data_IF_368141293257
#
_entry.id   IF_368141293257
#
_cell.length_a   1.000
_cell.length_b   1.000
_cell.length_c   1.000
_cell.angle_alpha   90.00
_cell.angle_beta   90.00
_cell.angle_gamma   90.00
#
_symmetry.space_group_name_H-M   'P 1'
#
loop_
_entity.id
_entity.type
_entity.pdbx_description
1 polymer ?
#
# COMPACT_ATOMS: atom_id res chain seq x y z
N UNK A 1 14.13 27.02 -18.13
CA UNK A 1 12.72 27.18 -18.59
C UNK A 1 12.13 25.30 -19.08
N UNK A 2 11.55 24.65 -17.60
CA UNK A 2 11.55 23.55 -17.71
C UNK A 2 10.20 23.25 -18.26
N UNK A 3 9.99 22.66 -19.45
CA UNK A 3 9.21 22.98 -20.36
C UNK A 3 8.00 21.98 -19.67
N UNK A 4 6.88 23.02 -19.62
CA UNK A 4 5.59 22.48 -19.22
C UNK A 4 5.06 21.24 -19.66
N UNK A 5 5.53 20.39 -20.39
CA UNK A 5 5.31 19.45 -21.14
C UNK A 5 6.25 18.21 -20.47
N UNK A 6 7.19 18.45 -19.79
CA UNK A 6 8.33 17.59 -19.38
C UNK A 6 8.06 17.36 -17.77
N UNK A 7 7.19 18.35 -16.99
CA UNK A 7 6.19 18.06 -15.72
C UNK A 7 5.54 17.16 -16.04
N UNK A 8 4.73 17.05 -17.37
CA UNK A 8 3.69 16.53 -17.59
C UNK A 8 3.58 15.23 -17.85
N UNK A 9 4.78 14.74 -18.72
CA UNK A 9 5.39 13.27 -18.93
C UNK A 9 5.81 12.81 -17.31
N UNK A 10 6.60 13.55 -16.73
CA UNK A 10 6.80 13.25 -15.39
C UNK A 10 5.96 12.80 -14.96
N UNK A 11 4.93 13.06 -14.97
CA UNK A 11 3.41 13.09 -14.14
C UNK A 11 2.49 11.66 -14.41
N UNK A 12 2.84 11.65 -15.87
CA UNK A 12 2.27 10.69 -16.40
C UNK A 12 2.81 9.62 -15.94
N UNK A 13 3.98 9.60 -15.93
CA UNK A 13 4.84 8.26 -15.81
C UNK A 13 4.72 7.82 -14.24
N UNK A 14 4.84 8.88 -13.01
CA UNK A 14 4.66 8.47 -12.28
C UNK A 14 3.32 7.59 -11.33
N UNK A 15 2.28 8.41 -11.81
CA UNK A 15 0.61 7.76 -11.82
C UNK A 15 0.63 6.51 -12.68
N UNK A 16 1.09 6.55 -13.86
CA UNK A 16 1.02 4.70 -14.56
C UNK A 16 2.51 3.87 -13.54
N UNK A 17 3.00 4.58 -13.12
CA UNK A 17 4.09 3.30 -12.27
C UNK A 17 3.39 3.32 -10.74
N UNK A 18 2.59 4.13 -9.93
CA UNK A 18 1.51 3.75 -8.84
C UNK A 18 0.39 2.39 -9.57
N UNK A 19 -0.17 3.15 -10.85
CA UNK A 19 -1.24 1.97 -11.37
C UNK A 19 -0.37 0.76 -10.99
N UNK A 20 0.58 0.86 -11.71
CA UNK A 20 1.43 -0.69 -12.20
C UNK A 20 1.90 -1.37 -10.91
N UNK A 21 2.15 -0.67 -10.15
CA UNK A 21 2.53 -1.40 -8.69
C UNK A 21 0.79 -1.39 -7.71
N UNK A 22 -0.14 -1.35 -7.82
CA UNK A 22 -1.38 -1.22 -7.44
C UNK A 22 -2.14 -2.47 -7.97
N UNK A 23 -1.91 -2.38 -9.54
CA UNK A 23 -2.41 -3.56 -9.72
C UNK A 23 -1.47 -5.14 -9.56
N UNK A 24 -0.05 -4.92 -9.36
CA UNK A 24 0.76 -6.15 -9.05
C UNK A 24 0.58 -6.32 -7.76
N UNK A 25 0.11 -5.28 -7.05
CA UNK A 25 -0.13 -5.77 -5.69
C UNK A 25 -1.39 -6.57 -5.21
N UNK A 26 -2.66 -6.10 -6.46
CA UNK A 26 -4.09 -6.98 -6.32
C UNK A 26 -3.78 -8.47 -6.72
N UNK A 27 -2.85 -8.48 -7.59
CA UNK A 27 -2.74 -10.33 -8.70
C UNK A 27 -1.74 -10.68 -7.76
N UNK A 28 -0.58 -10.08 -7.37
CA UNK A 28 0.08 -11.12 -6.06
C UNK A 28 -0.16 -11.14 -4.82
N UNK A 29 -0.76 -12.04 -4.73
CA UNK A 29 -1.24 -12.77 -3.37
C UNK A 29 0.91 -12.65 -2.68
N UNK A 30 0.91 -11.48 -1.87
CA UNK A 30 2.01 -11.35 -1.11
C UNK A 30 2.14 -12.77 -0.07
N UNK A 31 3.18 -13.40 -0.14
CA UNK A 31 2.60 -14.64 0.52
C UNK A 31 3.29 -14.59 1.98
N UNK A 32 3.12 -15.17 2.79
CA UNK A 32 3.35 -15.05 4.32
C UNK A 32 4.97 -15.01 4.26
N UNK A 33 5.18 -14.43 5.23
CA UNK A 33 7.02 -14.65 5.68
C UNK A 33 7.59 -15.83 6.09
N UNK A 34 8.71 -16.56 5.44
CA UNK A 34 9.35 -17.55 5.40
C UNK A 34 9.22 -18.62 7.09
N UNK A 35 9.54 -17.51 7.95
CA UNK A 35 9.17 -18.08 9.23
C UNK A 35 8.21 -18.37 9.49
N UNK A 36 7.32 -17.96 9.02
CA UNK A 36 5.79 -18.18 9.46
C UNK A 36 5.42 -19.60 8.43
N UNK A 37 5.91 -19.43 7.12
CA UNK A 37 6.23 -21.26 6.48
C UNK A 37 6.56 -22.18 7.57
N UNK A 38 7.48 -22.12 7.89
CA UNK A 38 8.22 -23.10 8.41
C UNK A 38 7.06 -23.49 9.53
N UNK A 39 6.97 -22.51 10.22
CA UNK A 39 6.28 -22.72 11.90
C UNK A 39 4.73 -23.68 11.00
N UNK A 40 4.15 -23.22 9.86
CA UNK A 40 3.10 -24.03 9.58
C UNK A 40 3.19 -25.28 8.93
N UNK A 41 4.95 -25.64 8.64
CA UNK A 41 5.21 -26.95 8.27
C UNK A 41 5.62 -27.67 9.19
N UNK A 42 5.80 -26.98 10.35
CA UNK A 42 6.41 -27.92 11.60
C UNK A 42 5.11 -28.45 12.22
N UNK A 43 3.96 -27.33 12.23
CA UNK A 43 2.97 -27.88 12.98
C UNK A 43 2.38 -29.00 12.16
N UNK A 44 2.38 -29.22 11.02
CA UNK A 44 1.79 -29.95 9.99
C UNK A 44 2.61 -31.94 10.27
N UNK A 45 3.62 -31.44 10.37
CA UNK A 45 4.87 -32.47 10.93
C UNK A 45 4.22 -33.16 12.46
N UNK A 46 4.03 -32.04 13.64
CA UNK A 46 3.43 -32.44 14.57
C UNK A 46 2.42 -33.20 14.84
N UNK A 47 1.59 -32.72 14.11
CA UNK A 47 0.36 -32.98 13.78
C UNK A 47 0.10 -34.75 13.32
N UNK A 48 1.08 -34.90 12.55
CA UNK A 48 1.08 -36.46 12.18
C UNK A 48 1.91 -37.28 12.83
N UNK A 49 2.93 -36.79 13.49
CA UNK A 49 3.44 -37.64 14.90
C UNK A 49 2.46 -37.78 15.84
N UNK A 50 0.94 -37.23 16.01
CA UNK A 50 0.11 -37.08 17.33
C UNK A 50 0.90 -36.41 18.15
N UNK A 51 1.27 -35.51 18.11
CA UNK A 51 2.21 -34.75 19.09
C UNK A 51 1.22 -33.54 19.49
N UNK A 52 0.11 -33.85 20.64
CA UNK A 52 -0.22 -32.86 20.76
C UNK A 52 -0.41 -31.05 21.98
N UNK A 53 0.75 -31.45 22.45
CA UNK A 53 1.46 -30.89 22.93
C UNK A 53 1.86 -29.69 22.53
N UNK A 54 2.96 -30.07 21.50
CA UNK A 54 4.11 -29.32 20.63
C UNK A 54 2.48 -28.99 18.74
N UNK A 55 2.00 -29.66 18.52
CA UNK A 55 0.65 -29.47 18.28
C UNK A 55 0.29 -27.62 18.54
N UNK A 56 -0.31 -27.96 19.77
CA UNK A 56 -1.11 -26.72 20.96
C UNK A 56 0.16 -25.29 20.57
N UNK A 57 1.32 -26.00 20.53
CA UNK A 57 2.59 -24.64 21.34
C UNK A 57 2.75 -24.07 19.63
N UNK A 58 2.96 -24.72 18.37
CA UNK A 58 2.88 -24.52 17.61
C UNK A 58 1.70 -24.00 16.86
N UNK A 59 0.79 -24.30 17.62
CA UNK A 59 -0.48 -23.61 16.29
C UNK A 59 -0.79 -22.41 17.15
N UNK A 60 -0.57 -21.97 18.51
CA UNK A 60 -0.33 -20.90 19.09
C UNK A 60 0.99 -19.75 18.62
N UNK A 61 2.07 -19.96 18.16
CA UNK A 61 3.06 -19.45 17.69
C UNK A 61 2.62 -19.06 16.01
N UNK A 62 1.87 -20.22 15.34
CA UNK A 62 1.87 -19.95 13.74
C UNK A 62 0.66 -18.43 13.89
N UNK A 63 -0.20 -18.18 14.63
CA UNK A 63 -1.34 -17.51 15.15
C UNK A 63 -0.51 -16.10 15.12
N UNK A 64 0.42 -15.86 15.89
CA UNK A 64 1.31 -14.80 16.39
C UNK A 64 1.73 -14.22 15.45
N UNK A 65 2.11 -15.31 14.81
CA UNK A 65 3.36 -15.19 13.86
C UNK A 65 2.20 -14.06 12.07
N UNK A 66 1.67 -15.16 12.28
CA UNK A 66 0.71 -14.70 11.07
C UNK A 66 0.14 -13.41 11.37
N UNK A 67 -0.30 -12.75 12.77
CA UNK A 67 -0.85 -11.49 13.20
C UNK A 67 -0.11 -10.70 12.93
N UNK A 68 1.54 -10.59 13.14
CA UNK A 68 2.43 -9.64 12.99
C UNK A 68 2.74 -9.53 11.58
N UNK A 69 2.96 -10.68 10.77
CA UNK A 69 3.16 -10.64 9.22
C UNK A 69 1.71 -9.56 8.86
N UNK A 70 0.96 -9.92 9.44
CA UNK A 70 -0.35 -8.99 8.59
C UNK A 70 -0.46 -7.78 8.82
N UNK A 71 -0.36 -7.52 10.17
CA UNK A 71 0.35 -5.86 10.51
C UNK A 71 1.41 -4.84 9.95
N UNK A 72 2.38 -6.08 9.69
CA UNK A 72 3.57 -5.63 9.02
C UNK A 72 3.00 -5.06 7.72
N UNK A 73 2.94 -5.63 7.45
CA UNK A 73 2.09 -5.84 5.45
C UNK A 73 1.09 -4.62 5.53
N UNK A 74 0.15 -4.29 6.26
CA UNK A 74 -0.87 -3.60 6.45
C UNK A 74 0.03 -1.99 7.32
N UNK A 75 0.84 -1.89 7.24
CA UNK A 75 1.69 -0.72 7.89
C UNK A 75 2.24 -0.32 6.20
N UNK A 76 3.22 -1.11 5.32
CA UNK A 76 3.26 -0.77 4.22
C UNK A 76 2.36 -1.02 3.41
N UNK A 77 1.41 -1.38 3.23
CA UNK A 77 0.57 -1.07 2.01
C UNK A 77 -0.01 0.38 2.42
N UNK A 78 -0.63 0.56 3.73
CA UNK A 78 -0.88 2.10 4.15
C UNK A 78 -0.01 3.25 3.57
N UNK A 79 1.70 3.11 4.10
CA UNK A 79 2.27 3.58 3.83
C UNK A 79 2.63 4.46 1.97
N UNK A 80 2.46 2.87 1.45
CA UNK A 80 2.34 2.76 -0.52
C UNK A 80 1.20 3.92 -0.57
N UNK A 81 0.06 3.97 -0.23
CA UNK A 81 -1.47 4.41 -0.38
C UNK A 81 -1.59 5.81 0.03
N UNK A 82 -0.10 6.23 1.01
CA UNK A 82 -0.22 7.54 1.45
C UNK A 82 0.82 8.38 0.83
N UNK A 83 2.27 7.44 0.23
CA UNK A 83 2.38 7.89 -1.33
C UNK A 83 1.72 8.26 -2.76
N UNK A 84 1.01 7.52 -2.64
CA UNK A 84 0.42 7.41 -3.85
C UNK A 84 -0.24 8.65 -3.98
N UNK A 85 -1.55 8.95 -2.64
CA UNK A 85 -2.03 9.70 -1.92
C UNK A 85 -1.76 11.72 -2.22
N UNK A 86 -0.42 11.16 -1.24
CA UNK A 86 0.45 12.51 -2.17
C UNK A 86 0.75 13.04 -3.04
N UNK A 87 1.55 11.61 -4.04
CA UNK A 87 1.59 12.22 -5.52
C UNK A 87 0.44 13.12 -6.00
N UNK A 88 -0.36 12.51 -5.98
CA UNK A 88 -2.13 12.84 -6.65
C UNK A 88 -2.06 14.31 -5.92
N UNK A 89 -2.31 14.77 -4.99
CA UNK A 89 -2.29 15.95 -4.23
C UNK A 89 -0.98 16.89 -5.15
N UNK A 90 -0.15 16.69 -4.76
CA UNK A 90 1.11 17.47 -5.58
C UNK A 90 0.74 17.74 -6.72
N UNK A 91 0.16 16.81 -8.08
CA UNK A 91 0.22 16.61 -9.13
C UNK A 91 -1.03 18.11 -9.29
N UNK A 92 -2.60 17.45 -8.54
CA UNK A 92 -3.40 18.28 -8.09
C UNK A 92 -3.10 20.31 -8.20
N UNK A 93 -2.25 20.49 -7.24
CA UNK A 93 -1.94 21.08 -6.80
C UNK A 93 -1.07 22.36 -8.12
N UNK A 94 -0.18 21.67 -9.17
CA UNK A 94 0.74 22.05 -9.94
C UNK A 94 -0.45 22.45 -10.88
N UNK A 95 -1.55 21.92 -11.45
CA UNK A 95 -2.75 22.17 -11.90
C UNK A 95 -3.58 23.58 -11.62
N UNK A 96 -3.40 23.98 -10.43
CA UNK A 96 -4.34 25.00 -9.75
C UNK A 96 -3.55 26.26 -9.40
N UNK A 97 -2.24 25.78 -9.06
CA UNK A 97 -0.84 27.11 -9.18
C UNK A 97 -0.36 27.66 -10.52
N UNK A 98 -1.06 26.70 -11.60
CA UNK A 98 0.10 27.46 -13.15
C UNK A 98 -0.87 28.78 -13.04
N UNK A 99 0.07 30.36 -14.01
CA UNK A 99 0.06 30.99 -13.85
C UNK A 99 -1.19 31.87 -14.40
N UNK A 100 -2.43 30.54 -14.94
CA UNK A 100 -3.79 31.49 -15.19
C UNK A 100 -4.42 31.23 -14.76
N UNK A 101 -4.75 31.04 -13.29
CA UNK A 101 -5.88 31.02 -12.43
C UNK A 101 -6.22 32.20 -11.42
N UNK A 102 -5.64 33.55 -11.72
CA UNK A 102 -5.90 34.81 -11.35
C UNK A 102 -7.40 35.48 -12.14
N UNK A 103 -8.51 34.43 -12.56
CA UNK A 103 -9.39 34.81 -13.84
C UNK A 103 -10.96 34.07 -13.24
N UNK A 104 -10.92 33.75 -12.10
CA UNK A 104 -12.34 32.97 -11.93
C UNK A 104 -12.66 33.07 -10.80
N UNK A 105 -13.32 34.49 -10.75
CA UNK A 105 -14.79 34.98 -10.17
C UNK A 105 -14.55 34.64 -8.72
N UNK A 106 -14.41 35.12 -7.68
CA UNK A 106 -15.13 34.30 -6.32
C UNK A 106 -16.39 34.94 -6.12
N UNK A 107 -17.88 34.48 -6.36
CA UNK A 107 -18.96 34.74 -6.38
C UNK A 107 -20.06 33.79 -5.56
N UNK A 108 -19.75 33.70 -4.31
CA UNK A 108 -21.32 32.73 -3.72
C UNK A 108 -21.11 33.32 -2.21
N UNK A 109 -22.22 33.99 -2.57
CA UNK A 109 -22.74 34.49 -1.04
C UNK A 109 -23.03 33.34 -0.28
N UNK A 110 -22.45 33.46 1.08
CA UNK A 110 -23.56 33.12 2.16
C UNK A 110 -23.81 34.12 3.00
N UNK A 111 -24.96 34.12 2.88
CA UNK A 111 -26.35 34.87 3.92
C UNK A 111 -26.26 34.26 5.16
N UNK A 112 -26.45 34.80 6.35
CA UNK A 112 -26.72 34.30 7.91
C UNK A 112 -27.77 34.02 7.90
#
# INVERSE_FOLDING_TARGET
MDNIDEEYDRLAEHLHDCAKKAESFKTTKRRLSLKTLELIRQRGAARAAGNQELKSELARLCREAIKEDLKERRAELLAEAAEAGKSIHYARREFTSGPNVLGYAAGSNRSK
#
